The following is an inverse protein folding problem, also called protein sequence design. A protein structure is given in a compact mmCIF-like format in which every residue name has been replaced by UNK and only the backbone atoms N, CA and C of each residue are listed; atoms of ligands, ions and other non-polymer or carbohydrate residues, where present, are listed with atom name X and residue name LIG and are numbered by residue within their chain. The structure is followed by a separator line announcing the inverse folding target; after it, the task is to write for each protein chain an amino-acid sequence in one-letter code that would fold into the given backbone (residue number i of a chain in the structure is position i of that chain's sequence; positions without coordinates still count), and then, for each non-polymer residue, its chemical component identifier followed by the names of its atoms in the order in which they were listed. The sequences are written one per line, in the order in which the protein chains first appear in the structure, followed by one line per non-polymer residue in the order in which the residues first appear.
data_IF_059251870528
#
_entry.id   IF_059251870528
#
_cell.length_a   1.000
_cell.length_b   1.000
_cell.length_c   1.000
_cell.angle_alpha   90.00
_cell.angle_beta   90.00
_cell.angle_gamma   90.00
#
_symmetry.space_group_name_H-M   'P 1'
#
loop_
_entity.id
_entity.type
_entity.pdbx_description
1 polymer ?
#
# COMPACT_ATOMS: atom_id res chain seq x y z
N UNK A 1 -1.98 -1.31 18.32
CA UNK A 1 -1.11 0.17 19.03
C UNK A 1 -1.93 0.89 17.63
N UNK A 2 -1.84 2.04 18.47
CA UNK A 2 -3.00 3.02 17.75
C UNK A 2 -1.94 3.49 16.02
N UNK A 3 -0.61 3.39 16.30
CA UNK A 3 0.11 4.34 15.78
C UNK A 3 0.40 2.93 14.25
N UNK A 4 0.59 1.72 14.85
CA UNK A 4 0.56 0.32 14.19
C UNK A 4 -1.18 0.39 13.35
N UNK A 5 -1.70 0.30 13.93
CA UNK A 5 -2.71 0.33 13.04
C UNK A 5 -3.10 1.05 12.16
N UNK A 6 -2.71 2.46 12.40
CA UNK A 6 -2.95 3.74 11.18
C UNK A 6 -1.90 3.57 10.23
N UNK A 7 -0.71 3.06 10.30
CA UNK A 7 0.06 2.02 9.43
C UNK A 7 -0.08 1.65 8.42
N UNK A 8 -0.77 0.91 9.43
CA UNK A 8 -1.72 -0.14 8.25
C UNK A 8 -2.99 -0.07 7.65
N UNK A 9 -3.35 1.06 7.94
CA UNK A 9 -4.62 1.57 7.42
C UNK A 9 -4.03 2.58 6.15
N UNK A 10 -2.78 3.14 6.65
CA UNK A 10 -2.30 4.10 5.26
C UNK A 10 -1.76 3.29 4.26
N UNK A 11 -1.52 2.17 4.55
CA UNK A 11 -0.71 1.06 3.38
C UNK A 11 -2.18 0.59 2.72
N UNK A 12 -2.75 0.47 3.24
CA UNK A 12 -3.99 -0.18 2.60
C UNK A 12 -4.82 0.98 1.37
N UNK A 13 -4.64 2.26 2.37
CA UNK A 13 -5.29 3.14 1.52
C UNK A 13 -4.34 3.44 0.04
N UNK A 14 -2.80 3.64 0.51
CA UNK A 14 -1.99 4.11 -0.94
C UNK A 14 -2.09 2.53 -2.09
N UNK A 15 -2.48 1.36 -1.56
CA UNK A 15 -2.57 0.47 -2.52
C UNK A 15 -3.87 0.63 -3.49
N UNK A 16 -4.99 0.91 -2.86
CA UNK A 16 -6.43 1.26 -3.42
C UNK A 16 -6.00 2.04 -4.31
N UNK A 17 -5.97 3.69 -3.72
CA UNK A 17 -5.17 5.00 -4.41
C UNK A 17 -4.11 4.70 -5.99
N UNK A 18 -3.38 3.93 -5.81
CA UNK A 18 -2.83 3.39 -6.94
C UNK A 18 -3.13 2.74 -8.17
N UNK A 19 -3.82 1.35 -7.19
CA UNK A 19 -4.74 0.81 -8.36
C UNK A 19 -6.07 1.95 -8.85
N UNK A 20 -6.87 2.32 -8.30
CA UNK A 20 -7.57 3.40 -9.21
C UNK A 20 -7.10 4.35 -10.04
N UNK A 21 -5.78 4.89 -9.50
CA UNK A 21 -5.17 5.66 -11.02
C UNK A 21 -4.57 5.16 -11.65
N UNK A 22 -4.18 3.66 -12.00
CA UNK A 22 -3.80 2.86 -13.12
C UNK A 22 -4.80 2.65 -13.94
N UNK A 23 -6.08 2.15 -13.57
CA UNK A 23 -7.04 1.84 -14.28
C UNK A 23 -8.33 2.82 -14.42
N UNK A 24 -7.99 4.37 -14.31
CA UNK A 24 -8.74 5.42 -15.19
C UNK A 24 -7.59 5.64 -16.47
N UNK A 25 -8.34 6.70 -17.18
CA UNK A 25 -7.90 6.76 -18.49
C UNK A 25 -6.79 8.23 -17.81
N UNK A 26 -5.87 7.76 -17.45
CA UNK A 26 -4.51 8.00 -16.68
C UNK A 26 -3.95 8.83 -17.87
N UNK A 27 -3.24 9.75 -18.08
CA UNK A 27 -2.32 10.42 -18.42
C UNK A 27 -1.37 9.82 -17.90
N UNK A 28 0.27 10.24 -18.99
CA UNK A 28 1.20 9.59 -17.90
C UNK A 28 1.63 10.44 -16.83
N UNK A 29 2.14 11.33 -16.47
CA UNK A 29 1.51 11.79 -15.06
C UNK A 29 1.00 11.67 -14.17
N UNK A 30 -0.12 10.89 -14.56
CA UNK A 30 -1.64 10.16 -13.36
C UNK A 30 -0.61 9.03 -12.84
N UNK A 31 -0.51 8.10 -14.06
CA UNK A 31 0.12 6.89 -14.01
C UNK A 31 1.60 6.99 -13.44
N UNK A 32 2.76 8.21 -13.39
CA UNK A 32 3.67 8.40 -12.75
C UNK A 32 3.57 8.84 -11.22
N UNK A 33 2.56 9.60 -10.80
CA UNK A 33 1.55 9.61 -8.90
C UNK A 33 1.28 8.16 -8.50
N UNK A 34 0.97 7.81 -9.22
CA UNK A 34 0.30 6.24 -9.19
C UNK A 34 1.44 4.84 -8.50
N UNK A 35 2.82 5.27 -9.10
CA UNK A 35 3.87 4.60 -8.79
C UNK A 35 4.55 5.18 -7.94
N UNK A 36 4.83 6.64 -7.94
CA UNK A 36 5.15 7.50 -6.91
C UNK A 36 4.91 6.87 -5.38
N UNK A 37 3.36 6.59 -5.25
CA UNK A 37 2.37 6.27 -4.63
C UNK A 37 2.82 5.14 -4.13
N UNK A 38 3.32 3.81 -4.80
CA UNK A 38 3.19 2.70 -4.58
C UNK A 38 5.19 2.56 -3.99
N UNK A 39 5.74 3.20 -4.33
CA UNK A 39 7.56 3.37 -3.69
C UNK A 39 7.13 3.85 -2.42
N UNK A 40 6.32 4.95 -2.17
CA UNK A 40 6.46 5.49 -0.93
C UNK A 40 5.64 4.58 -0.16
N UNK A 41 4.57 3.65 -0.10
CA UNK A 41 4.06 2.65 0.56
C UNK A 41 5.28 1.90 1.11
N UNK A 42 5.83 1.09 -0.45
CA UNK A 42 6.69 -0.15 -0.32
C UNK A 42 8.13 0.19 0.82
N UNK A 43 8.32 1.58 0.73
CA UNK A 43 9.64 2.24 1.69
C UNK A 43 9.30 1.64 3.09
N UNK A 44 7.74 2.59 3.32
CA UNK A 44 7.38 1.94 4.85
C UNK A 44 6.86 0.33 5.03
N UNK A 45 6.26 -0.05 4.36
CA UNK A 45 6.39 -1.55 4.21
C UNK A 45 8.05 -2.03 5.01
N UNK A 46 8.86 -2.02 4.40
CA UNK A 46 9.73 -2.38 4.29
C UNK A 46 10.49 -2.08 6.02
N UNK A 47 10.20 -0.67 6.22
CA UNK A 47 11.11 -0.61 7.21
C UNK A 47 9.94 -1.10 8.62
N UNK A 48 8.58 -1.63 8.23
CA UNK A 48 7.51 -2.11 9.18
C UNK A 48 7.77 -4.00 9.29
N UNK A 49 8.51 -4.38 8.46
CA UNK A 49 8.41 -5.70 8.45
C UNK A 49 9.51 -6.27 9.37
N UNK A 50 10.02 -5.33 10.37
CA UNK A 50 11.13 -5.73 11.28
C UNK A 50 10.18 -5.43 12.43
N UNK A 51 9.39 -5.26 12.72
CA UNK A 51 8.27 -5.04 13.84
C UNK A 51 7.27 -6.10 14.03
N UNK A 52 7.23 -6.99 15.01
CA UNK A 52 6.64 -8.06 15.47
C UNK A 52 4.84 -7.97 15.28
N UNK A 53 4.64 -6.84 15.66
CA UNK A 53 3.03 -6.42 15.35
C UNK A 53 2.75 -5.97 14.25
N UNK A 54 3.41 -5.54 12.59
CA UNK A 54 2.87 -5.77 11.25
C UNK A 54 2.38 -6.62 11.00
N UNK A 55 1.31 -6.21 10.39
CA UNK A 55 0.83 -7.05 9.65
C UNK A 55 0.41 -6.82 7.89
N UNK A 56 1.55 -7.39 7.19
CA UNK A 56 0.76 -6.58 5.85
C UNK A 56 -0.07 -6.53 5.04
N UNK A 57 -1.08 -5.64 5.05
CA UNK A 57 -2.55 -5.84 4.56
C UNK A 57 -2.24 -6.30 2.84
N UNK A 58 -1.30 -6.35 2.20
CA UNK A 58 -1.33 -7.12 1.05
C UNK A 58 -1.12 -8.30 1.07
N UNK A 59 -0.54 -9.07 1.96
CA UNK A 59 -0.64 -10.76 2.34
C UNK A 59 -2.00 -11.33 3.00
N UNK A 60 -2.42 -10.46 3.63
CA UNK A 60 -3.81 -10.91 4.43
C UNK A 60 -4.81 -11.05 2.86
N UNK A 61 -4.56 -10.09 2.06
CA UNK A 61 -5.51 -10.68 1.05
C UNK A 61 -5.29 -11.87 0.11
N UNK A 62 -3.92 -12.38 0.30
CA UNK A 62 -3.53 -13.16 -0.70
C UNK A 62 -4.09 -14.87 0.16
N UNK A 63 -4.43 -14.84 1.41
CA UNK A 63 -4.74 -16.06 2.29
C UNK A 63 -6.35 -16.17 1.80
N UNK A 64 -7.06 -15.47 1.46
CA UNK A 64 -8.22 -15.45 1.10
C UNK A 64 -8.85 -15.95 -0.73
N UNK A 65 -7.20 -15.87 -1.12
CA UNK A 65 -7.25 -16.07 -2.87
C UNK A 65 -7.54 -17.61 -3.12
N UNK A 66 -7.29 -18.90 -1.97
CA UNK A 66 -7.47 -20.09 -2.08
C UNK A 66 -8.59 -20.65 -2.41
#
# INVERSE_FOLDING_TARGET
MALMDDCIEWLAFCDALAYEMKNTKASEYKLGIGEGLEQAAEMLRVYLVEYPEFVDPKLELEKYKM
#
